data_IF_211323183917
#
_entry.id   IF_211323183917
#
_cell.length_a   1.000
_cell.length_b   1.000
_cell.length_c   1.000
_cell.angle_alpha   90.00
_cell.angle_beta   90.00
_cell.angle_gamma   90.00
#
_symmetry.space_group_name_H-M   'P 1'
#
loop_
_entity.id
_entity.type
_entity.pdbx_description
1 polymer ?
#
# COMPACT_ATOMS: atom_id res chain seq x y z
N UNK A 1 4.40 6.85 -13.25
CA UNK A 1 4.20 5.52 -12.97
C UNK A 1 3.19 4.93 -11.87
N UNK A 2 2.61 6.20 -10.81
CA UNK A 2 1.48 6.09 -10.08
C UNK A 2 0.12 5.91 -10.78
N UNK A 3 -0.61 6.96 -11.65
CA UNK A 3 -1.43 6.43 -12.74
C UNK A 3 -1.45 5.13 -13.33
N UNK A 4 -0.36 4.92 -13.80
CA UNK A 4 -0.32 3.52 -14.86
C UNK A 4 -0.53 2.21 -13.90
N UNK A 5 -0.07 2.35 -12.62
CA UNK A 5 -0.65 1.37 -11.30
C UNK A 5 -1.88 1.22 -11.37
N UNK A 6 -2.57 2.18 -11.39
CA UNK A 6 -3.83 2.51 -10.50
C UNK A 6 -5.03 2.45 -11.74
N UNK A 7 -4.29 2.48 -13.35
CA UNK A 7 -5.21 2.17 -14.16
C UNK A 7 -5.07 0.85 -14.39
N UNK A 8 -4.16 0.06 -14.58
CA UNK A 8 -3.86 -1.22 -14.26
C UNK A 8 -4.80 -2.13 -13.50
N UNK A 9 -5.07 -1.45 -12.06
CA UNK A 9 -5.63 -2.00 -11.07
C UNK A 9 -6.94 -1.77 -11.24
N UNK A 10 -7.70 -1.18 -12.39
CA UNK A 10 -9.20 -0.35 -12.14
C UNK A 10 -9.76 0.54 -10.77
N UNK A 11 -8.72 1.26 -10.11
CA UNK A 11 -8.85 2.12 -9.26
C UNK A 11 -8.20 1.12 -7.76
N UNK A 12 -9.10 0.90 -7.32
CA UNK A 12 -8.75 -0.79 -6.31
C UNK A 12 -7.71 -0.24 -5.45
N UNK A 13 -7.34 0.95 -5.21
CA UNK A 13 -5.58 1.00 -4.71
C UNK A 13 -6.09 1.90 -3.19
N UNK A 14 -4.81 1.76 -2.75
CA UNK A 14 -4.75 2.08 -1.40
C UNK A 14 -3.40 2.74 -1.39
N UNK A 15 -2.78 3.95 -1.15
CA UNK A 15 -1.98 4.59 -1.51
C UNK A 15 -1.53 5.15 -0.08
N UNK A 16 0.26 5.01 0.67
CA UNK A 16 0.20 5.02 1.68
C UNK A 16 1.54 5.79 1.61
N UNK A 17 1.46 6.68 2.12
CA UNK A 17 2.69 8.16 2.22
C UNK A 17 3.16 8.28 3.40
N UNK A 18 4.60 8.89 2.81
CA UNK A 18 5.22 9.31 3.85
C UNK A 18 4.70 10.30 4.98
N UNK A 19 4.02 11.06 4.24
CA UNK A 19 3.67 12.34 4.71
C UNK A 19 2.30 12.96 4.02
N UNK A 20 1.46 13.71 4.73
CA UNK A 20 0.46 14.00 4.21
C UNK A 20 0.36 15.20 2.90
N UNK A 21 1.37 16.22 3.36
CA UNK A 21 1.88 16.49 1.62
C UNK A 21 2.08 16.02 0.84
N UNK A 22 2.52 14.80 0.81
CA UNK A 22 3.12 13.55 -0.28
C UNK A 22 1.46 12.87 -0.93
N UNK A 23 0.51 12.90 -0.01
CA UNK A 23 -0.67 12.18 -0.21
C UNK A 23 -1.21 13.13 -0.59
N UNK A 24 -1.61 14.32 -0.43
CA UNK A 24 -2.03 15.67 -1.14
C UNK A 24 -1.60 15.91 -2.52
N UNK A 25 -0.25 16.18 -2.46
CA UNK A 25 -0.11 16.50 -4.06
C UNK A 25 -0.25 15.01 -4.85
N UNK A 26 -0.16 13.79 -4.40
CA UNK A 26 -0.44 12.81 -5.05
C UNK A 26 -2.00 12.84 -5.40
N UNK A 27 -2.52 12.92 -4.46
CA UNK A 27 -3.77 13.12 -4.89
C UNK A 27 -4.83 14.15 -5.66
N UNK A 28 -3.94 14.90 -5.70
CA UNK A 28 -4.00 16.16 -6.51
C UNK A 28 -3.85 15.72 -8.17
N UNK A 29 -2.79 15.32 -8.06
CA UNK A 29 -2.10 14.88 -9.16
C UNK A 29 -3.06 13.61 -9.73
N UNK A 30 -3.56 12.85 -9.11
CA UNK A 30 -4.49 11.63 -10.11
C UNK A 30 -5.38 12.14 -10.15
N UNK A 31 -6.31 13.09 -9.68
CA UNK A 31 -7.63 13.27 -10.10
C UNK A 31 -7.89 14.28 -11.30
N UNK A 32 -6.76 15.26 -11.67
CA UNK A 32 -6.49 16.10 -13.13
C UNK A 32 -6.07 14.59 -14.18
N UNK A 33 -5.56 13.27 -13.80
CA UNK A 33 -5.33 12.24 -14.98
C UNK A 33 -6.10 11.14 -14.76
N UNK A 34 -7.10 10.56 -13.89
CA UNK A 34 -7.23 9.74 -13.66
C UNK A 34 -8.97 9.55 -13.53
N UNK A 35 -10.08 8.61 -14.55
CA UNK A 35 -11.24 9.17 -14.63
C UNK A 35 -11.46 8.50 -12.69
N UNK A 36 -11.15 7.31 -12.27
CA UNK A 36 -11.09 6.95 -10.76
C UNK A 36 -11.53 7.95 -10.11
N UNK A 37 -12.11 8.13 -8.81
CA UNK A 37 -12.18 8.53 -7.92
C UNK A 37 -11.22 8.59 -6.82
N UNK A 38 -10.78 9.76 -6.27
CA UNK A 38 -9.33 9.39 -5.21
C UNK A 38 -9.97 10.46 -3.96
N UNK A 39 -9.90 9.90 -2.92
CA UNK A 39 -10.44 9.87 -1.58
C UNK A 39 -9.20 10.21 -0.70
N UNK A 40 -8.68 11.07 -0.26
CA UNK A 40 -7.32 11.83 0.55
C UNK A 40 -8.03 11.86 2.57
N UNK A 41 -7.09 11.05 2.96
CA UNK A 41 -7.07 11.30 4.47
C UNK A 41 -7.07 12.74 4.89
N UNK A 42 -8.35 12.95 5.71
CA UNK A 42 -8.46 14.44 6.18
C UNK A 42 -9.90 15.16 5.52
N UNK A 43 -10.19 15.24 4.45
CA UNK A 43 -11.39 15.51 3.29
C UNK A 43 -12.40 14.89 4.47
N UNK A 44 -12.32 13.56 4.51
CA UNK A 44 -13.63 13.14 5.22
C UNK A 44 -13.24 12.57 7.29
N UNK A 45 -14.41 12.10 7.46
CA UNK A 45 -13.91 11.26 8.62
C UNK A 45 -13.63 10.16 8.33
N UNK A 46 -12.16 8.84 9.37
CA UNK A 46 -12.20 8.14 8.44
C UNK A 46 -13.26 6.86 8.10
N UNK A 47 -14.59 6.77 8.67
CA UNK A 47 -15.06 6.07 8.69
C UNK A 47 -15.80 6.38 7.70
N UNK A 48 -16.24 7.55 7.51
CA UNK A 48 -16.77 7.67 5.86
C UNK A 48 -15.20 7.41 4.65
N UNK A 49 -14.54 7.64 5.01
CA UNK A 49 -13.72 7.06 4.04
C UNK A 49 -13.20 5.71 3.25
N UNK A 50 -13.65 5.11 4.53
CA UNK A 50 -13.60 3.43 4.57
C UNK A 50 -14.71 2.94 4.16
N UNK A 51 -16.15 3.64 4.54
CA UNK A 51 -17.21 3.23 3.72
C UNK A 51 -17.06 3.52 2.03
N UNK A 52 -16.68 4.64 1.91
CA UNK A 52 -16.97 5.26 0.75
C UNK A 52 -16.19 4.22 -0.63
N UNK A 53 -14.61 3.82 0.03
CA UNK A 53 -13.63 3.34 -0.50
C UNK A 53 -14.37 1.39 -0.89
N UNK A 54 -14.86 1.05 0.43
CA UNK A 54 -15.68 -0.32 0.35
C UNK A 54 -17.04 -0.14 -0.60
N UNK A 55 -16.97 0.44 -0.46
CA UNK A 55 -19.23 1.08 -1.81
C UNK A 55 -18.24 0.81 -3.07
N UNK A 56 -17.30 1.26 -3.53
CA UNK A 56 -17.06 1.88 -4.62
C UNK A 56 -15.46 0.87 -5.10
N UNK A 57 -15.60 -0.05 -6.08
CA UNK A 57 -14.50 -0.74 -6.36
C UNK A 57 -13.38 -0.29 -6.95
N UNK A 58 -14.02 1.23 -7.64
CA UNK A 58 -13.10 2.02 -8.46
C UNK A 58 -12.39 2.73 -8.12
N UNK A 59 -12.69 3.15 -6.73
CA UNK A 59 -12.00 3.99 -5.86
C UNK A 59 -10.42 3.66 -5.46
N UNK A 60 -10.16 4.78 -5.04
CA UNK A 60 -8.66 4.91 -4.77
C UNK A 60 -8.81 6.17 -3.27
N UNK A 61 -7.77 5.21 -2.53
CA UNK A 61 -7.76 6.43 -0.98
C UNK A 61 -6.80 6.36 -0.44
N UNK A 62 -6.24 7.50 -0.45
CA UNK A 62 -4.83 8.25 -0.09
C UNK A 62 -4.68 8.52 1.31
N UNK A 63 -3.65 8.40 2.00
CA UNK A 63 -3.04 8.67 3.39
C UNK A 63 -1.34 8.47 3.58
N UNK A 64 -1.74 9.12 5.27
CA UNK A 64 -0.59 8.43 5.62
C UNK A 64 -0.56 7.35 6.10
N UNK A 65 0.99 6.46 6.79
CA UNK A 65 0.71 5.31 7.73
C UNK A 65 0.07 5.11 8.74
N UNK A 66 -0.80 6.18 9.12
CA UNK A 66 -1.99 5.95 10.17
C UNK A 66 -2.93 5.68 9.76
N UNK A 67 -3.24 5.93 8.47
CA UNK A 67 -4.49 5.48 7.45
C UNK A 67 -4.11 4.24 8.08
N UNK A 68 -3.59 3.44 8.15
CA UNK A 68 -3.13 1.91 8.24
C UNK A 68 -3.92 1.11 9.45
N UNK A 69 -3.97 1.94 10.18
CA UNK A 69 -4.26 1.28 11.35
C UNK A 69 -5.13 1.10 11.99
N UNK A 70 -6.58 1.85 10.97
CA UNK A 70 -7.89 2.06 11.46
C UNK A 70 -8.48 1.49 9.76
N UNK A 71 -7.90 0.94 8.66
CA UNK A 71 -8.68 0.80 7.64
C UNK A 71 -8.60 -0.91 7.57
N UNK A 72 -9.79 -1.27 7.89
CA UNK A 72 -10.16 -2.71 7.50
C UNK A 72 -10.82 -2.55 5.93
N UNK A 73 -10.39 -3.08 4.71
CA UNK A 73 -11.44 -2.90 3.32
C UNK A 73 -11.10 -4.47 3.15
N UNK A 74 -12.38 -5.17 2.87
CA UNK A 74 -11.93 -6.29 2.29
C UNK A 74 -11.51 -6.36 0.83
N UNK A 75 -10.64 -7.42 1.12
CA UNK A 75 -9.58 -8.12 -0.54
C UNK A 75 -10.17 -6.99 -1.48
N UNK A 76 -11.84 -7.72 -2.19
CA UNK A 76 -12.04 -7.32 -3.89
C UNK A 76 -11.57 -5.92 -3.79
N UNK A 77 -12.02 -5.17 -2.89
CA UNK A 77 -11.96 -3.62 -3.06
C UNK A 77 -10.48 -2.86 -3.17
N UNK A 78 -9.71 -3.33 -2.65
CA UNK A 78 -8.08 -3.50 -2.94
C UNK A 78 -7.30 -4.20 -3.01
N UNK A 79 -6.83 -3.74 -4.31
CA UNK A 79 -6.13 -4.97 -5.36
C UNK A 79 -4.63 -4.83 -5.79
N UNK A 80 -4.52 -3.50 -4.98
CA UNK A 80 -2.99 -2.33 -5.40
C UNK A 80 -2.77 -1.87 -3.72
N UNK A 81 -2.21 -2.06 -3.01
CA UNK A 81 -1.27 -1.23 -2.09
C UNK A 81 0.26 -0.72 -2.62
N UNK A 82 0.00 1.05 -2.55
CA UNK A 82 1.64 1.71 -3.04
C UNK A 82 1.98 2.32 -1.84
N UNK A 83 3.36 2.38 -1.77
CA UNK A 83 4.11 3.00 -0.78
C UNK A 83 4.90 3.73 -1.71
N UNK A 84 4.73 4.96 -1.19
CA UNK A 84 5.88 6.06 -2.18
C UNK A 84 7.05 6.04 -1.36
N UNK A 85 7.64 5.39 -0.44
CA UNK A 85 8.75 5.19 0.20
C UNK A 85 8.47 3.95 1.14
N UNK A 86 9.86 3.34 1.66
CA UNK A 86 10.62 2.57 2.85
C UNK A 86 10.10 3.98 4.21
N UNK A 87 9.34 2.97 5.18
CA UNK A 87 8.61 3.91 6.12
C UNK A 87 9.67 3.84 7.19
N UNK A 88 10.93 4.43 7.07
CA UNK A 88 11.97 4.60 8.65
C UNK A 88 11.17 5.66 9.34
N UNK A 89 11.60 5.68 10.60
CA UNK A 89 11.10 6.71 11.47
C UNK A 89 12.19 7.98 10.55
N UNK A 90 11.83 9.01 11.43
CA UNK A 90 11.76 10.46 11.03
C UNK A 90 13.47 10.35 11.68
N UNK A 91 14.22 10.67 11.12
CA UNK A 91 15.85 11.66 10.99
C UNK A 91 15.96 12.28 12.62
N UNK A 92 14.91 13.05 12.75
CA UNK A 92 15.05 13.85 13.87
C UNK A 92 13.87 13.17 15.17
N UNK A 93 13.41 11.81 15.18
CA UNK A 93 12.55 11.48 16.27
C UNK A 93 13.72 11.43 17.18
N UNK A 94 13.50 11.64 18.69
CA UNK A 94 14.66 11.57 19.75
C UNK A 94 14.28 10.08 20.54
N UNK A 95 13.65 9.21 20.20
CA UNK A 95 13.18 8.09 20.90
C UNK A 95 13.70 7.40 19.95
N UNK A 96 13.93 7.04 18.48
CA UNK A 96 14.26 6.44 18.01
C UNK A 96 16.06 6.96 17.70
N UNK A 97 16.20 7.40 17.74
CA UNK A 97 17.62 7.96 17.93
C UNK A 97 18.28 7.44 19.11
N UNK A 98 17.69 7.75 19.82
CA UNK A 98 18.19 7.50 21.51
C UNK A 98 18.53 5.44 21.43
N UNK A 99 17.19 4.89 20.96
CA UNK A 99 17.33 3.12 20.90
C UNK A 99 18.37 3.02 20.06
N UNK A 100 18.73 3.96 18.87
CA UNK A 100 19.42 3.42 17.96
C UNK A 100 21.28 3.55 18.55
N UNK A 101 21.03 4.74 19.08
CA UNK A 101 22.40 4.79 20.04
C UNK A 101 22.65 4.07 21.19
N UNK A 102 21.60 3.46 21.95
CA UNK A 102 21.94 2.44 22.70
C UNK A 102 22.31 1.07 22.98
N UNK A 103 21.86 0.83 20.97
CA UNK A 103 22.43 -0.55 20.39
C UNK A 103 23.80 -0.55 20.02
N UNK A 104 24.18 0.54 19.55
CA UNK A 104 25.44 0.88 19.59
C UNK A 104 26.53 0.50 20.37
N UNK A 105 25.91 1.00 21.32
CA UNK A 105 27.06 0.99 22.84
C UNK A 105 27.22 0.01 23.17
N UNK A 106 26.51 -0.90 23.04
CA UNK A 106 26.42 -2.19 23.56
C UNK A 106 26.70 -2.93 21.91
N UNK A 107 27.62 -2.87 21.07
CA UNK A 107 28.26 -3.21 19.52
C UNK A 107 27.13 -3.75 18.89
N UNK A 108 26.17 -3.32 18.96
CA UNK A 108 24.96 -3.88 17.83
C UNK A 108 25.29 -2.45 16.73
N UNK A 109 24.08 -3.26 15.81
CA UNK A 109 24.18 -2.34 14.52
C UNK A 109 22.53 -1.32 14.83
N UNK A 110 22.58 -0.13 15.17
CA UNK A 110 21.61 0.53 15.43
C UNK A 110 20.76 0.80 14.33
N UNK A 111 21.11 1.09 13.03
CA UNK A 111 20.22 1.00 12.12
C UNK A 111 19.46 -0.10 11.56
N UNK A 112 19.83 -1.25 11.91
CA UNK A 112 19.30 -2.46 11.50
C UNK A 112 18.32 -2.94 12.65
N UNK A 113 18.79 -2.53 13.67
CA UNK A 113 17.83 -3.09 15.11
C UNK A 113 16.71 -2.28 15.19
N UNK A 114 16.90 -1.31 15.08
CA UNK A 114 15.65 -0.06 14.86
C UNK A 114 15.07 0.55 13.95
N UNK A 115 16.20 1.29 12.79
CA UNK A 115 15.25 1.88 11.86
C UNK A 115 14.71 0.95 11.07
N UNK A 116 15.52 0.02 10.67
CA UNK A 116 15.23 -0.82 9.58
C UNK A 116 13.87 -2.03 9.63
N UNK A 117 14.44 -2.42 11.30
CA UNK A 117 13.07 -2.76 11.91
C UNK A 117 11.64 -2.30 12.11
N UNK A 118 11.68 -1.34 12.04
CA UNK A 118 10.48 -0.52 12.49
C UNK A 118 10.27 -0.48 11.23
N UNK A 119 10.83 -0.05 10.00
CA UNK A 119 10.48 0.08 8.81
C UNK A 119 9.65 -1.13 7.98
N UNK A 120 10.14 -2.66 8.30
CA UNK A 120 10.06 -3.83 8.01
C UNK A 120 8.59 -4.23 8.73
N UNK A 121 7.88 -3.70 10.04
CA UNK A 121 7.14 -4.02 10.80
C UNK A 121 6.07 -3.35 9.82
N UNK A 122 6.23 -2.04 9.71
CA UNK A 122 5.16 -1.38 8.93
C UNK A 122 5.40 -1.88 7.67
N UNK A 123 5.74 -1.97 6.64
CA UNK A 123 5.97 -2.42 5.29
C UNK A 123 5.22 -4.10 5.52
N UNK A 124 5.13 -4.90 6.44
CA UNK A 124 4.61 -5.94 6.78
C UNK A 124 3.26 -5.70 6.90
N UNK A 125 2.94 -4.55 8.04
CA UNK A 125 1.40 -4.22 8.08
C UNK A 125 0.32 -3.83 6.94
N UNK A 126 1.52 -2.94 6.16
CA UNK A 126 0.43 -2.58 4.55
C UNK A 126 0.44 -3.56 3.74
N UNK A 127 1.04 -4.61 3.57
CA UNK A 127 1.33 -5.30 2.59
C UNK A 127 0.17 -6.42 3.01
N UNK A 128 -0.16 -6.95 4.75
CA UNK A 128 -1.00 -7.15 5.01
C UNK A 128 -2.62 -6.54 5.02
N UNK A 129 -2.32 -6.06 4.36
CA UNK A 129 -3.83 -5.13 4.34
C UNK A 129 -4.56 -5.47 3.29
N UNK A 130 -3.56 -5.79 1.95
CA UNK A 130 -3.94 -6.97 0.75
C UNK A 130 -4.76 -8.10 0.67
N UNK A 131 -3.34 -9.14 1.72
CA UNK A 131 -4.00 -10.27 1.56
C UNK A 131 -4.04 -10.73 3.03
N UNK A 132 -5.72 -11.34 3.47
CA UNK A 132 -6.10 -11.31 4.34
C UNK A 132 -6.81 -12.71 4.37
N UNK A 133 -7.05 -13.45 3.41
CA UNK A 133 -7.66 -14.71 2.74
C UNK A 133 -6.88 -15.47 1.68
N UNK A 134 -7.01 -16.91 1.63
CA UNK A 134 -6.26 -17.60 0.73
C UNK A 134 -6.69 -17.12 -0.84
N UNK A 135 -7.87 -16.77 -1.13
CA UNK A 135 -8.20 -16.34 -2.24
C UNK A 135 -7.98 -14.78 -2.89
N UNK A 136 -7.22 -14.66 -1.61
CA UNK A 136 -7.29 -12.63 -2.27
C UNK A 136 -5.92 -12.36 -2.86
N UNK A 137 -5.87 -11.62 -3.60
CA UNK A 137 -4.90 -11.31 -4.56
C UNK A 137 -4.51 -9.71 -5.22
N UNK A 138 -3.29 -9.50 -5.52
CA UNK A 138 -3.10 -8.28 -5.28
C UNK A 138 -1.22 -8.02 -5.45
N UNK A 139 -1.29 -6.35 -5.54
CA UNK A 139 -0.32 -6.15 -5.42
C UNK A 139 0.37 -5.42 -4.70
N UNK A 140 1.60 -5.34 -3.82
CA UNK A 140 2.42 -3.95 -3.10
C UNK A 140 3.08 -4.11 -4.17
N UNK A 141 3.35 -2.29 -4.35
CA UNK A 141 4.19 -1.49 -5.22
C UNK A 141 4.89 -0.19 -4.19
N UNK A 142 5.90 -0.46 -3.95
CA UNK A 142 6.66 0.14 -2.83
C UNK A 142 7.61 1.22 -4.40
N UNK A 143 7.39 2.41 -4.39
CA UNK A 143 8.13 3.66 -5.06
C UNK A 143 9.55 3.36 -4.99
N UNK A 144 9.79 3.21 -3.96
CA UNK A 144 11.53 3.42 -3.70
C UNK A 144 12.25 2.68 -4.18
N UNK A 145 13.40 3.14 -4.76
CA UNK A 145 14.41 2.15 -5.67
C UNK A 145 15.26 1.34 -4.14
N UNK A 146 15.53 1.90 -2.86
CA UNK A 146 16.19 1.96 -1.83
C UNK A 146 16.18 0.13 -1.32
N UNK A 147 14.44 -0.30 -1.91
CA UNK A 147 14.12 -1.77 -1.60
C UNK A 147 14.45 -2.55 -2.27
N UNK A 148 15.14 -2.33 -3.55
CA UNK A 148 15.85 -2.85 -4.40
C UNK A 148 17.16 -3.28 -4.52
N UNK A 149 17.91 -1.90 -4.41
CA UNK A 149 19.36 -1.41 -4.69
C UNK A 149 20.08 -1.38 -3.17
N UNK A 150 19.50 -1.19 -1.69
CA UNK A 150 19.83 -1.13 -0.75
C UNK A 150 20.72 -2.44 0.09
N UNK A 151 21.27 -2.65 1.13
CA UNK A 151 21.81 -3.89 1.41
C UNK A 151 20.71 -4.82 2.20
N UNK A 152 19.85 -3.67 2.81
CA UNK A 152 18.80 -3.84 3.85
C UNK A 152 17.72 -4.25 3.11
N UNK A 153 17.40 -4.18 1.54
CA UNK A 153 16.40 -4.51 0.89
C UNK A 153 16.16 -5.53 0.97
N UNK A 154 16.73 -7.02 1.51
CA UNK A 154 16.70 -8.07 1.21
C UNK A 154 15.87 -8.47 2.51
N UNK A 155 16.16 -8.38 3.66
CA UNK A 155 16.11 -7.99 5.12
C UNK A 155 14.35 -7.83 4.90
N UNK A 156 14.10 -5.96 4.77
CA UNK A 156 12.50 -5.60 4.44
C UNK A 156 11.85 -6.86 3.71
N UNK A 157 12.10 -7.47 2.53
CA UNK A 157 11.65 -7.73 1.76
C UNK A 157 10.75 -9.16 2.41
N UNK A 158 11.79 -9.52 2.99
CA UNK A 158 12.14 -10.90 3.58
C UNK A 158 10.68 -11.25 4.89
N UNK A 159 10.38 -10.03 5.14
CA UNK A 159 9.92 -9.18 6.35
C UNK A 159 8.47 -8.98 5.52
N UNK A 160 7.64 -8.69 4.77
CA UNK A 160 6.57 -8.85 4.29
C UNK A 160 5.67 -10.58 3.96
N UNK A 161 4.78 -10.82 4.22
CA UNK A 161 4.24 -11.68 3.19
C UNK A 161 4.96 -12.46 2.21
N UNK A 162 4.52 -13.48 2.16
CA UNK A 162 5.35 -14.41 0.95
C UNK A 162 4.47 -14.00 -0.31
N UNK A 163 5.17 -13.22 -0.81
CA UNK A 163 4.83 -12.47 -2.07
C UNK A 163 5.69 -12.18 -3.34
N UNK A 164 5.99 -13.22 -4.11
CA UNK A 164 6.48 -13.25 -5.42
C UNK A 164 7.02 -11.26 -5.71
N UNK A 165 8.16 -11.34 -6.23
CA UNK A 165 9.08 -10.44 -6.17
C UNK A 165 9.55 -9.76 -7.79
N UNK A 166 9.37 -8.63 -8.09
CA UNK A 166 10.08 -8.35 -9.43
C UNK A 166 10.10 -6.96 -9.10
N UNK A 167 10.82 -6.30 -10.45
CA UNK A 167 11.21 -5.13 -10.38
C UNK A 167 10.63 -4.58 -12.13
N UNK A 168 10.32 -5.70 -12.37
CA UNK A 168 9.82 -5.39 -13.97
C UNK A 168 8.23 -4.70 -14.05
N UNK A 169 8.31 -3.31 -14.56
CA UNK A 169 6.61 -2.52 -14.42
C UNK A 169 5.63 -3.03 -15.60
N UNK A 170 6.40 -3.81 -16.35
CA UNK A 170 5.51 -4.26 -17.23
C UNK A 170 4.61 -5.41 -17.05
N UNK A 171 6.10 -6.24 -16.36
CA UNK A 171 4.76 -7.69 -15.52
C UNK A 171 4.09 -7.08 -14.38
N UNK A 172 4.13 -6.43 -13.62
CA UNK A 172 3.73 -5.55 -12.47
C UNK A 172 1.86 -5.21 -12.95
N UNK A 173 2.37 -4.43 -14.40
CA UNK A 173 1.12 -3.91 -14.98
C UNK A 173 0.45 -4.98 -15.79
N UNK A 174 0.35 -6.33 -16.30
CA UNK A 174 0.12 -7.42 -16.69
C UNK A 174 -0.96 -7.69 -15.63
N UNK A 175 -0.28 -8.50 -14.56
CA UNK A 175 -0.55 -8.63 -13.54
C UNK A 175 -1.55 -7.96 -12.61
N UNK A 176 -1.68 -7.06 -12.14
CA UNK A 176 -2.40 -5.74 -11.78
C UNK A 176 -4.38 -5.95 -12.84
N UNK A 177 -4.21 -5.96 -14.12
CA UNK A 177 -4.89 -6.13 -15.17
C UNK A 177 -5.44 -7.34 -15.01
N UNK A 178 -4.64 -8.85 -15.00
CA UNK A 178 -5.25 -9.79 -14.81
C UNK A 178 -6.17 -9.89 -13.60
N UNK A 179 -5.92 -9.38 -12.64
CA UNK A 179 -6.49 -9.44 -11.46
C UNK A 179 -7.77 -8.29 -11.26
N UNK A 180 -7.83 -7.52 -11.42
CA UNK A 180 -9.10 -6.72 -11.73
C UNK A 180 -9.75 -7.61 -13.18
N UNK A 181 -9.50 -8.01 -14.23
CA UNK A 181 -10.47 -8.39 -15.29
C UNK A 181 -10.99 -9.78 -14.11
N UNK A 182 -10.29 -10.58 -13.58
CA UNK A 182 -11.12 -11.92 -12.59
C UNK A 182 -12.07 -11.02 -11.44
N UNK A 183 -11.58 -9.93 -11.26
CA UNK A 183 -12.26 -9.49 -9.95
C UNK A 183 -14.16 -8.96 -10.35
N UNK A 184 -13.91 -8.17 -11.77
CA UNK A 184 -14.67 -7.63 -12.48
C UNK A 184 -15.82 -8.42 -12.80
N UNK A 185 -15.39 -9.71 -13.62
CA UNK A 185 -15.98 -10.69 -13.72
C UNK A 185 -16.98 -11.77 -12.99
N UNK A 186 -16.04 -11.71 -11.86
CA UNK A 186 -17.14 -12.37 -10.64
C UNK A 186 -17.84 -11.53 -10.05
N UNK A 187 -17.85 -10.11 -9.78
CA UNK A 187 -18.63 -9.46 -9.37
C UNK A 187 -20.39 -9.31 -10.63
N UNK A 188 -19.80 -9.60 -11.89
CA UNK A 188 -20.96 -9.16 -12.79
C UNK A 188 -21.45 -11.13 -12.95
N UNK A 189 -20.91 -12.21 -12.63
CA UNK A 189 -21.72 -13.31 -11.83
C UNK A 189 -22.71 -13.30 -11.03
N UNK A 190 -21.52 -12.42 -9.98
CA UNK A 190 -23.01 -12.53 -8.59
C UNK A 190 -24.05 -11.48 -8.96
N UNK A 191 -24.02 -10.37 -10.03
CA UNK A 191 -24.77 -9.55 -9.76
C UNK A 191 -26.00 -10.59 -10.50
N UNK A 192 -25.64 -11.39 -11.70
CA UNK A 192 -26.91 -11.68 -12.62
C UNK A 192 -27.07 -12.95 -11.77
N UNK A 193 -27.06 -13.83 -10.81
CA UNK A 193 -27.17 -15.03 -9.87
C UNK A 193 -28.62 -14.02 -9.41
N UNK A 194 -28.48 -12.93 -8.81
CA UNK A 194 -29.43 -11.96 -7.68
C UNK A 194 -30.92 -11.70 -8.63
N UNK A 195 -30.40 -11.55 -10.07
CA UNK A 195 -31.76 -10.96 -10.38
C UNK A 195 -32.24 -12.21 -11.26
N UNK A 196 -32.55 -13.75 -10.81
CA UNK A 196 -33.37 -14.52 -11.76
C UNK A 196 -34.07 -15.51 -10.09
N UNK A 197 -34.23 -14.48 -9.55
CA UNK A 197 -35.11 -14.77 -8.29
C UNK A 197 -36.62 -14.31 -8.05
#
# INVERSE_FOLDING_TARGET
>A
ELAELIEAAGGRTLGLFSSMRGAQAAAEAMRERLDHPVLLQGEETLGELIKAFSQDAATCLFGTLSLWQGVDVPGVNCQLVVMDRVPFPRPDDPLMSARQKSVEEHGGNGFMAVAATHAALLMAQGAGRLIRASGDRGVVAVLDPRLATARYGTFLRASMPDLWYTTDRNQVRRSLAAIDKAATEQAGQAAGVGAAV
#
